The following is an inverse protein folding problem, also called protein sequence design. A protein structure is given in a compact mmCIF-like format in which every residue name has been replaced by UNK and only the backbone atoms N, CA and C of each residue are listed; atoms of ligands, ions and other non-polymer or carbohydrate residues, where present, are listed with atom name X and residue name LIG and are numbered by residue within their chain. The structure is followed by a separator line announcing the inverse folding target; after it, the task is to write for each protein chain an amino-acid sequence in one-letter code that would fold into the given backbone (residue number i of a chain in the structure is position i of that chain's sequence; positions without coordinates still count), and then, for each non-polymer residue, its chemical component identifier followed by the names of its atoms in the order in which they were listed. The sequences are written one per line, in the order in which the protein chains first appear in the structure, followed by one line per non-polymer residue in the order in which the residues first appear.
data_IF_780223949200
#
_entry.id   IF_780223949200
#
_cell.length_a   1.000
_cell.length_b   1.000
_cell.length_c   1.000
_cell.angle_alpha   90.00
_cell.angle_beta   90.00
_cell.angle_gamma   90.00
#
_symmetry.space_group_name_H-M   'P 1'
#
loop_
_entity.id
_entity.type
_entity.pdbx_description
1 polymer ?
#
# COMPACT_ATOMS: atom_id res chain seq x y z
N UNK A 1 13.32 12.64 -7.16
CA UNK A 1 12.35 12.94 -5.62
C UNK A 1 12.73 12.14 -4.60
N UNK A 2 12.41 13.00 -3.82
CA UNK A 2 12.72 11.93 -2.28
C UNK A 2 12.03 10.89 -1.80
N UNK A 3 11.99 10.27 -1.87
CA UNK A 3 10.91 9.28 -0.85
C UNK A 3 10.62 8.74 0.24
N UNK A 4 9.70 8.93 0.76
CA UNK A 4 9.23 8.62 2.42
C UNK A 4 8.10 8.27 2.96
N UNK A 5 8.33 7.01 3.83
CA UNK A 5 7.88 5.76 4.04
C UNK A 5 7.18 6.95 6.02
N UNK A 6 5.49 6.76 5.57
CA UNK A 6 4.66 7.49 6.82
C UNK A 6 3.91 6.62 7.24
N UNK A 7 3.32 6.52 8.45
CA UNK A 7 2.40 5.57 9.14
C UNK A 7 1.17 6.92 9.75
N UNK A 8 0.06 5.66 10.15
CA UNK A 8 -1.00 6.42 10.61
C UNK A 8 -1.02 6.25 11.73
N UNK A 9 -1.75 6.54 12.93
CA UNK A 9 -1.76 5.92 14.19
C UNK A 9 -2.75 4.21 14.10
N UNK A 10 -3.71 4.58 13.26
CA UNK A 10 -4.12 2.96 12.76
C UNK A 10 -3.28 2.20 12.19
N UNK A 11 -3.23 2.20 11.22
CA UNK A 11 -1.55 1.92 11.11
C UNK A 11 -0.60 0.97 11.79
N UNK A 12 0.12 1.80 13.18
CA UNK A 12 1.25 1.24 13.95
C UNK A 12 0.31 0.20 14.68
N UNK A 13 -0.90 0.76 15.51
CA UNK A 13 -1.71 -0.16 15.89
C UNK A 13 -1.81 -1.66 15.18
N UNK A 14 -2.35 -1.62 13.98
CA UNK A 14 -2.20 -3.28 13.58
C UNK A 14 -1.29 -3.70 13.32
N UNK A 15 0.06 -3.07 12.75
CA UNK A 15 1.29 -3.87 12.49
C UNK A 15 1.56 -4.18 14.01
N UNK A 16 1.66 -3.51 14.90
CA UNK A 16 2.01 -3.65 16.76
C UNK A 16 1.29 -4.85 17.11
N UNK A 17 -0.31 -5.32 16.64
CA UNK A 17 -0.68 -6.94 16.54
C UNK A 17 -0.96 -7.93 15.42
N UNK A 18 0.57 -7.60 14.96
CA UNK A 18 0.91 -8.59 13.54
C UNK A 18 1.95 -9.71 13.62
N UNK A 19 1.28 -10.91 13.37
CA UNK A 19 2.34 -12.01 13.73
C UNK A 19 3.90 -11.66 13.14
N UNK A 20 4.97 -12.02 13.60
CA UNK A 20 6.35 -12.25 13.48
C UNK A 20 6.62 -12.02 12.14
N UNK A 21 5.70 -13.30 11.35
CA UNK A 21 6.16 -13.09 10.25
C UNK A 21 5.86 -12.55 9.13
N UNK A 22 4.69 -11.42 9.52
CA UNK A 22 4.48 -10.66 8.94
C UNK A 22 4.75 -8.95 8.96
N UNK A 23 5.60 -9.25 10.42
CA UNK A 23 6.21 -7.93 10.47
C UNK A 23 7.40 -7.75 9.40
N UNK A 24 8.12 -9.34 9.77
CA UNK A 24 9.85 -9.55 9.18
C UNK A 24 9.02 -9.21 7.24
N UNK A 25 8.53 -10.09 6.79
CA UNK A 25 7.93 -9.42 5.65
C UNK A 25 7.75 -8.11 4.94
N UNK A 26 7.16 -7.24 6.22
CA UNK A 26 6.65 -6.09 5.51
C UNK A 26 7.64 -5.40 6.12
N UNK A 27 8.93 -5.63 6.98
CA UNK A 27 9.96 -4.60 6.90
C UNK A 27 10.77 -4.85 6.28
N UNK A 28 10.94 -6.25 5.52
CA UNK A 28 12.29 -6.62 4.45
C UNK A 28 11.71 -6.52 3.00
N UNK A 29 10.41 -6.07 2.71
CA UNK A 29 10.23 -6.05 1.49
C UNK A 29 9.86 -4.71 0.82
N UNK A 30 9.13 -3.83 2.23
CA UNK A 30 8.71 -2.39 2.24
C UNK A 30 9.68 -1.02 2.65
N UNK A 31 9.44 -1.45 3.72
CA UNK A 31 10.17 -0.76 4.69
C UNK A 31 11.79 0.04 4.09
N UNK A 32 12.39 -1.01 4.30
CA UNK A 32 14.16 -1.29 3.69
C UNK A 32 14.05 -0.40 2.26
N UNK A 33 13.42 -0.88 1.34
CA UNK A 33 13.18 0.29 0.36
C UNK A 33 13.31 1.14 0.17
N UNK A 34 12.29 1.71 1.37
CA UNK A 34 11.83 3.11 1.16
C UNK A 34 13.23 4.12 2.29
N UNK A 35 13.64 3.05 3.31
CA UNK A 35 14.65 3.47 4.12
C UNK A 35 15.85 3.90 3.19
N UNK A 36 16.22 2.55 2.20
CA UNK A 36 17.33 3.32 1.42
C UNK A 36 16.72 4.10 0.29
N UNK A 37 16.62 4.96 0.39
CA UNK A 37 16.06 6.23 -0.95
C UNK A 37 15.14 5.54 -1.97
N UNK A 38 14.99 4.46 -2.47
CA UNK A 38 14.62 3.76 -3.11
C UNK A 38 12.85 3.95 -3.15
N UNK A 39 12.21 4.15 -4.66
CA UNK A 39 10.94 4.70 -5.30
C UNK A 39 10.53 3.32 -4.97
N UNK A 40 8.92 3.50 -5.27
CA UNK A 40 8.29 2.05 -5.10
C UNK A 40 8.53 1.07 -6.98
N UNK A 41 9.27 1.52 -7.55
CA UNK A 41 10.02 1.01 -8.57
C UNK A 41 10.97 -0.29 -8.18
N UNK A 42 11.48 0.15 -7.24
CA UNK A 42 12.40 -0.99 -6.19
C UNK A 42 12.15 -2.02 -5.75
N UNK A 43 10.36 -1.86 -5.25
CA UNK A 43 10.02 -2.85 -4.44
C UNK A 43 9.80 -4.01 -5.02
N UNK A 44 9.81 -5.47 -4.74
CA UNK A 44 10.09 -6.97 -4.89
C UNK A 44 8.59 -7.16 -5.37
N UNK A 45 7.52 -6.64 -4.77
CA UNK A 45 5.94 -6.39 -4.73
C UNK A 45 5.63 -6.12 -5.89
N UNK A 46 4.48 -6.20 -6.34
CA UNK A 46 3.35 -5.13 -7.24
C UNK A 46 3.08 -4.08 -6.35
N UNK A 47 3.27 -2.80 -6.47
CA UNK A 47 2.66 -1.48 -6.33
C UNK A 47 1.84 -0.98 -7.49
N UNK A 48 0.56 -0.49 -7.46
CA UNK A 48 -0.48 -0.06 -8.14
C UNK A 48 -1.49 0.70 -7.51
N UNK A 49 -1.84 1.96 -8.34
CA UNK A 49 -2.87 2.47 -8.08
C UNK A 49 -4.20 2.28 -7.75
N UNK A 50 -4.95 1.71 -6.73
CA UNK A 50 -6.30 1.08 -6.12
C UNK A 50 -7.93 1.58 -7.45
N UNK A 51 -7.57 2.20 -8.09
CA UNK A 51 -8.27 2.68 -9.17
C UNK A 51 -8.01 2.36 -10.07
N UNK A 52 -6.90 1.25 -10.53
CA UNK A 52 -6.32 0.82 -11.84
C UNK A 52 -7.23 -0.68 -11.99
N UNK A 53 -8.54 -0.73 -12.34
CA UNK A 53 -8.95 -2.04 -12.57
C UNK A 53 -9.35 -2.28 -14.06
N UNK A 54 -9.22 -2.99 -14.81
CA UNK A 54 -9.51 -3.52 -16.10
C UNK A 54 -10.86 -4.26 -15.95
N UNK A 55 -11.35 -4.57 -15.32
CA UNK A 55 -12.90 -5.24 -15.58
C UNK A 55 -13.92 -4.39 -14.17
N UNK A 56 -13.95 -2.90 -14.67
CA UNK A 56 -15.68 -2.33 -14.05
C UNK A 56 -16.85 -2.78 -14.85
N UNK A 57 -17.38 -3.46 -13.27
CA UNK A 57 -18.22 -4.17 -13.98
C UNK A 57 -19.73 -3.56 -13.53
N UNK A 58 -19.79 -2.61 -12.43
CA UNK A 58 -20.84 -2.26 -11.36
C UNK A 58 -20.31 -0.44 -11.28
N UNK A 59 -21.70 0.30 -10.63
CA UNK A 59 -21.74 1.77 -10.45
C UNK A 59 -21.14 2.17 -8.68
N UNK A 60 -21.21 0.59 -7.97
CA UNK A 60 -20.39 0.95 -6.94
C UNK A 60 -18.91 0.25 -6.95
N UNK A 61 -18.69 -0.38 -7.76
CA UNK A 61 -16.72 -0.82 -8.33
C UNK A 61 -16.28 1.07 -8.74
N UNK A 62 -17.48 1.81 -9.36
CA UNK A 62 -16.66 3.13 -10.06
C UNK A 62 -16.96 3.63 -9.29
N UNK A 63 -17.79 3.73 -8.13
CA UNK A 63 -17.57 4.99 -6.77
C UNK A 63 -16.34 4.83 -6.26
N UNK A 64 -15.86 3.28 -5.65
CA UNK A 64 -14.83 2.77 -5.20
C UNK A 64 -13.06 3.31 -5.83
N UNK A 65 -13.50 3.42 -7.14
CA UNK A 65 -12.15 3.73 -8.04
C UNK A 65 -12.07 5.24 -8.14
N UNK A 66 -13.34 6.24 -7.92
CA UNK A 66 -13.90 7.57 -7.85
C UNK A 66 -12.58 7.71 -6.24
N UNK A 67 -13.62 7.19 -5.26
CA UNK A 67 -12.56 7.93 -3.99
C UNK A 67 -11.71 7.89 -3.91
N UNK A 68 -10.70 6.09 -4.41
CA UNK A 68 -9.80 5.91 -4.38
C UNK A 68 -8.66 6.79 -5.07
N UNK A 69 -9.57 7.22 -6.15
CA UNK A 69 -8.42 8.27 -7.23
C UNK A 69 -8.55 9.70 -6.45
N UNK A 70 -9.45 9.71 -5.65
CA UNK A 70 -9.61 11.66 -5.38
C UNK A 70 -8.82 11.41 -4.04
N UNK A 71 -8.04 10.23 -3.48
CA UNK A 71 -7.35 9.99 -2.27
C UNK A 71 -6.43 9.87 -2.64
N UNK A 72 -6.13 9.46 -3.63
CA UNK A 72 -4.48 8.89 -4.47
C UNK A 72 -3.90 7.69 -3.62
N UNK A 73 -4.94 6.61 -3.54
CA UNK A 73 -4.70 5.42 -2.99
C UNK A 73 -4.10 4.75 -3.72
N UNK A 74 -3.52 3.83 -3.08
CA UNK A 74 -2.89 2.88 -4.04
C UNK A 74 -2.64 1.51 -3.17
N UNK A 75 -1.95 0.51 -3.54
CA UNK A 75 -1.76 -1.24 -2.53
C UNK A 75 -0.33 -1.45 -2.95
N UNK A 76 0.04 -2.30 -2.15
CA UNK A 76 1.28 -3.00 -2.71
C UNK A 76 1.26 -4.09 -1.81
N UNK A 77 1.47 -5.46 -2.27
CA UNK A 77 2.23 -6.72 -2.07
C UNK A 77 3.36 -7.23 -1.45
N UNK A 78 3.15 -7.27 -0.56
CA UNK A 78 4.67 -7.44 0.52
C UNK A 78 5.48 -8.93 0.61
N UNK A 79 4.40 -9.62 0.05
CA UNK A 79 5.22 -11.08 0.09
C UNK A 79 4.75 -12.24 1.35
N UNK A 80 3.79 -11.95 2.14
CA UNK A 80 3.14 -12.61 2.93
C UNK A 80 2.07 -13.76 2.29
N UNK A 81 2.50 -15.21 2.58
CA UNK A 81 2.01 -16.78 2.12
C UNK A 81 2.84 -16.18 0.30
N UNK A 82 3.92 -16.47 0.34
CA UNK A 82 4.51 -16.54 -0.87
C UNK A 82 4.09 -14.87 -2.33
N UNK A 83 5.68 -14.69 -2.72
CA UNK A 83 5.38 -14.20 -4.00
C UNK A 83 4.87 -15.24 -5.32
N UNK A 84 3.67 -14.54 -5.96
CA UNK A 84 3.57 -15.40 -7.34
C UNK A 84 3.79 -13.97 -8.62
N UNK A 85 3.90 -14.64 -9.88
CA UNK A 85 4.14 -13.15 -10.67
C UNK A 85 2.84 -12.70 -11.02
N UNK A 86 3.01 -11.80 -11.12
CA UNK A 86 1.71 -10.90 -11.73
C UNK A 86 1.40 -10.86 -12.80
N UNK A 87 0.17 -11.64 -13.42
CA UNK A 87 -0.48 -11.05 -14.89
C UNK A 87 -0.90 -9.94 -15.25
N UNK A 88 -0.53 -8.67 -14.61
CA UNK A 88 -0.71 -7.12 -14.67
C UNK A 88 0.33 -7.07 -15.69
N UNK A 89 0.50 -6.69 -17.10
CA UNK A 89 1.51 -6.42 -17.60
C UNK A 89 1.49 -4.82 -17.74
N UNK A 90 1.06 -4.05 -17.43
CA UNK A 90 1.28 -2.44 -16.80
C UNK A 90 2.17 -2.77 -15.21
N UNK A 91 1.40 -3.07 -14.58
CA UNK A 91 2.65 -2.75 -13.27
C UNK A 91 3.25 -3.78 -13.02
N UNK A 92 4.71 -4.00 -12.94
CA UNK A 92 5.39 -5.14 -12.50
C UNK A 92 5.68 -5.40 -11.12
N UNK A 93 6.22 -6.37 -10.67
CA UNK A 93 6.59 -7.05 -9.34
C UNK A 93 5.58 -8.41 -9.09
N UNK A 94 5.47 -8.81 -7.71
CA UNK A 94 5.26 -10.14 -7.33
C UNK A 94 3.80 -9.60 -6.66
N UNK A 95 3.13 -10.59 -6.57
CA UNK A 95 1.97 -10.62 -6.15
C UNK A 95 1.72 -11.53 -4.80
N UNK A 96 1.13 -10.98 -3.61
CA UNK A 96 0.94 -12.18 -2.05
C UNK A 96 -0.15 -11.82 -1.77
N UNK A 97 -0.45 -12.82 -1.21
CA UNK A 97 -1.64 -12.80 0.25
C UNK A 97 -1.69 -11.32 1.34
N UNK A 98 -0.39 -11.12 1.48
CA UNK A 98 -0.13 -9.28 2.01
C UNK A 98 0.00 -8.56 1.11
N UNK A 99 -1.17 -7.44 1.50
CA UNK A 99 -1.55 -5.96 1.10
C UNK A 99 -1.13 -4.70 1.96
N UNK A 100 -0.27 -4.11 1.89
CA UNK A 100 -0.82 -2.64 2.33
C UNK A 100 -1.44 -1.76 1.52
N UNK A 101 -2.27 -1.14 2.02
CA UNK A 101 -3.25 0.20 1.41
C UNK A 101 -2.01 1.33 1.55
N UNK A 102 -2.21 2.26 1.05
CA UNK A 102 -1.57 3.49 0.91
C UNK A 102 -2.02 4.63 0.39
N UNK A 103 -1.83 5.55 0.97
CA UNK A 103 -1.97 6.93 0.15
C UNK A 103 -0.76 7.25 -0.31
N UNK A 104 -0.46 8.29 -1.47
CA UNK A 104 0.71 9.17 -1.73
C UNK A 104 0.13 10.29 -1.59
N UNK A 105 1.74 11.03 -0.52
CA UNK A 105 1.21 12.66 -0.57
C UNK A 105 2.51 13.50 -1.26
N UNK A 106 2.49 14.56 -1.99
CA UNK A 106 3.20 15.09 -3.26
C UNK A 106 3.51 16.25 -2.23
N UNK A 107 4.23 16.50 -1.33
CA UNK A 107 4.95 18.14 -0.91
C UNK A 107 6.39 18.49 -1.34
N UNK A 108 6.47 19.77 -1.75
CA UNK A 108 7.65 19.80 -2.72
C UNK A 108 8.61 19.21 -3.50
N UNK A 109 10.08 18.51 -3.29
CA UNK A 109 10.28 17.56 -3.79
C UNK A 109 10.09 16.16 -3.12
N UNK A 110 9.06 15.79 -2.06
CA UNK A 110 9.33 14.65 -1.20
C UNK A 110 7.80 14.07 -1.87
N UNK A 111 8.33 12.77 -1.57
CA UNK A 111 6.73 11.99 -2.03
C UNK A 111 6.71 11.09 -1.36
N UNK A 112 5.94 11.51 0.08
CA UNK A 112 5.18 10.71 0.83
C UNK A 112 4.19 9.34 0.57
N UNK A 113 4.59 8.23 1.14
CA UNK A 113 4.06 6.58 0.61
C UNK A 113 3.52 6.63 2.36
N UNK A 114 2.40 7.07 2.67
CA UNK A 114 1.83 6.77 4.08
C UNK A 114 0.79 5.37 3.88
N UNK A 115 1.06 4.54 4.94
CA UNK A 115 0.35 3.00 5.23
C UNK A 115 -0.80 3.27 6.29
N UNK A 116 -2.15 3.20 5.30
CA UNK A 116 -3.37 3.32 5.95
C UNK A 116 -4.11 2.00 6.41
N UNK A 117 -3.66 0.65 6.16
CA UNK A 117 -3.82 -0.50 6.55
C UNK A 117 -3.13 -2.01 6.18
N UNK A 118 -2.71 -2.54 7.18
CA UNK A 118 -2.31 -3.85 7.17
C UNK A 118 -3.57 -4.98 6.39
N UNK A 119 -3.45 -5.46 5.48
CA UNK A 119 -4.89 -6.44 4.93
C UNK A 119 -4.13 -8.13 4.75
N UNK A 120 -4.34 -9.02 5.52
CA UNK A 120 -3.40 -10.69 5.16
C UNK A 120 -4.22 -11.60 5.07
N UNK A 121 -5.86 -10.74 4.52
CA UNK A 121 -6.67 -11.83 3.08
C UNK A 121 -7.37 -11.55 1.98
N UNK A 122 -6.60 -12.13 0.81
CA UNK A 122 -6.49 -11.43 -0.23
C UNK A 122 -8.12 -11.80 -0.64
N UNK A 123 -9.05 -11.33 0.07
CA UNK A 123 -10.49 -12.00 -0.20
C UNK A 123 -11.56 -10.50 -0.68
N UNK A 124 -11.26 -9.30 -1.36
CA UNK A 124 -11.73 -8.61 -1.88
C UNK A 124 -10.67 -7.54 -2.20
N UNK A 125 -10.64 -7.38 -3.75
CA UNK A 125 -9.89 -6.20 -4.43
C UNK A 125 -10.84 -4.89 -4.28
N UNK A 126 -11.50 -4.67 -3.67
CA UNK A 126 -12.18 -3.80 -3.41
C UNK A 126 -11.94 -3.41 -1.67
N UNK A 127 -11.02 -3.53 -1.33
CA UNK A 127 -11.01 -3.14 -0.08
C UNK A 127 -10.13 -1.97 -0.49
N UNK A 128 -10.96 -0.80 0.12
CA UNK A 128 -10.38 0.73 -0.19
C UNK A 128 -10.52 1.60 1.66
N UNK A 129 -9.53 1.58 2.00
CA UNK A 129 -9.90 2.02 3.33
C UNK A 129 -10.06 3.57 3.06
N UNK A 130 -10.95 4.02 3.30
CA UNK A 130 -12.04 4.67 2.75
C UNK A 130 -12.14 6.07 3.96
N UNK A 131 -12.77 5.11 5.13
CA UNK A 131 -12.30 5.59 6.71
C UNK A 131 -11.36 6.19 7.31
N UNK A 132 -10.13 5.42 6.99
CA UNK A 132 -8.85 6.00 7.02
C UNK A 132 -7.77 6.87 5.74
N UNK A 133 -8.56 7.34 4.51
CA UNK A 133 -7.90 7.57 3.70
C UNK A 133 -7.06 9.22 4.51
N UNK A 134 -7.93 9.90 4.78
CA UNK A 134 -7.92 11.31 5.96
C UNK A 134 -7.22 11.27 7.72
N UNK A 135 -7.03 9.91 7.32
CA UNK A 135 -6.29 9.94 9.04
C UNK A 135 -4.81 10.43 9.12
N UNK A 136 -4.48 10.88 9.99
CA UNK A 136 -3.05 11.66 10.27
C UNK A 136 -2.12 11.01 9.90
N UNK A 137 -0.85 11.40 9.16
CA UNK A 137 0.35 11.12 9.50
C UNK A 137 0.70 11.19 10.81
N UNK A 138 1.61 10.10 11.82
CA UNK A 138 1.97 10.53 13.59
C UNK A 138 3.44 10.70 12.85
N UNK A 139 4.27 11.83 12.93
CA UNK A 139 5.75 11.92 13.19
C UNK A 139 5.99 11.05 13.91
N UNK A 140 7.21 10.47 13.87
CA UNK A 140 7.98 9.68 15.18
C UNK A 140 8.33 10.49 16.20
N UNK A 141 8.06 10.81 16.97
CA UNK A 141 9.17 11.47 18.23
C UNK A 141 10.10 10.64 18.23
N UNK A 142 11.42 11.46 17.63
CA UNK A 142 12.87 11.17 17.90
C UNK A 142 13.15 11.66 19.44
#
# INVERSE_FOLDING_TARGET
MEYVLCFTADFIKEIASADEEVLDKYYDNFVVFFEQGWGPEGLPGRYKPSWEMPYIKTSFQISFMDIAKQNNLFHYHFGFKDYQDSNDEKYSGKVSEGLIHTRIENIDKVERHVALQLCLEHGSPFKVPWDRSNSPVVTPRT
#
